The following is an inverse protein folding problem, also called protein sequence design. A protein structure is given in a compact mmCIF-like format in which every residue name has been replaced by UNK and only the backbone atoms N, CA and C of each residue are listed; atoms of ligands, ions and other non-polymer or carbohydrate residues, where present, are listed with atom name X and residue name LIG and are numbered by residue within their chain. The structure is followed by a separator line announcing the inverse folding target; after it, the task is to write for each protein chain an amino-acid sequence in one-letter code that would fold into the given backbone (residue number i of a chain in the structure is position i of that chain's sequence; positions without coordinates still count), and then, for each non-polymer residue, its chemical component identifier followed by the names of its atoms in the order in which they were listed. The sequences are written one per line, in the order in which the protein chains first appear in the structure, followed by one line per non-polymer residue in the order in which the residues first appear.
data_IF_167669978325
#
_entry.id   IF_167669978325
#
_cell.length_a   1.000
_cell.length_b   1.000
_cell.length_c   1.000
_cell.angle_alpha   90.00
_cell.angle_beta   90.00
_cell.angle_gamma   90.00
#
_symmetry.space_group_name_H-M   'P 1'
#
loop_
_entity.id
_entity.type
_entity.pdbx_description
1 polymer ?
#
# COMPACT_ATOMS: atom_id res chain seq x y z
N UNK A 1 -34.75 1.97 -52.74
CA UNK A 1 -33.43 2.56 -52.70
C UNK A 1 -33.54 3.50 -50.97
N UNK A 2 -34.70 3.59 -50.43
CA UNK A 2 -33.86 4.70 -49.24
C UNK A 2 -34.18 3.88 -48.03
N UNK A 3 -34.36 2.87 -48.38
CA UNK A 3 -33.88 1.45 -46.76
C UNK A 3 -32.17 1.47 -47.28
N UNK A 4 -31.43 1.10 -48.19
CA UNK A 4 -30.25 0.82 -48.31
C UNK A 4 -29.57 2.36 -48.10
N UNK A 5 -30.01 3.27 -48.22
CA UNK A 5 -29.37 4.57 -48.23
C UNK A 5 -29.66 4.91 -46.79
N UNK A 6 -30.41 4.48 -46.07
CA UNK A 6 -30.25 4.71 -44.20
C UNK A 6 -29.65 3.48 -44.10
N UNK A 7 -29.27 2.48 -44.03
CA UNK A 7 -28.30 1.18 -43.39
C UNK A 7 -26.86 1.96 -43.85
N UNK A 8 -26.50 2.39 -44.80
CA UNK A 8 -25.26 3.29 -45.34
C UNK A 8 -24.97 4.43 -44.58
N UNK A 9 -25.66 4.91 -43.89
CA UNK A 9 -25.29 5.69 -42.79
C UNK A 9 -25.22 5.81 -41.76
N UNK A 10 -25.56 4.63 -40.97
CA UNK A 10 -25.92 3.66 -40.07
C UNK A 10 -24.35 3.29 -39.78
N UNK A 11 -24.06 2.35 -40.99
CA UNK A 11 -22.53 1.82 -40.89
C UNK A 11 -21.53 2.71 -40.77
N UNK A 12 -21.74 4.23 -41.24
CA UNK A 12 -20.44 4.92 -41.60
C UNK A 12 -20.10 5.18 -39.70
N UNK A 13 -21.04 5.37 -38.85
CA UNK A 13 -21.28 6.10 -38.22
C UNK A 13 -20.64 5.15 -36.45
N UNK A 14 -20.96 3.88 -36.98
CA UNK A 14 -20.32 2.76 -36.50
C UNK A 14 -18.86 2.99 -36.65
N UNK A 15 -18.34 2.58 -37.72
CA UNK A 15 -16.99 2.62 -37.72
C UNK A 15 -15.84 3.96 -37.45
N UNK A 16 -16.41 5.12 -37.46
CA UNK A 16 -15.82 5.89 -36.82
C UNK A 16 -15.73 5.72 -35.40
N UNK A 17 -16.14 4.79 -34.46
CA UNK A 17 -16.54 5.35 -32.80
C UNK A 17 -15.17 4.11 -32.36
N UNK A 18 -15.04 3.12 -33.36
CA UNK A 18 -14.20 1.67 -33.17
C UNK A 18 -12.56 2.29 -33.39
N UNK A 19 -12.38 3.09 -34.19
CA UNK A 19 -11.15 3.96 -34.30
C UNK A 19 -10.71 4.57 -32.88
N UNK A 20 -11.51 5.28 -32.35
CA UNK A 20 -11.14 6.45 -31.56
C UNK A 20 -11.49 5.40 -29.82
N UNK A 21 -11.61 4.18 -29.93
CA UNK A 21 -11.37 3.15 -28.42
C UNK A 21 -9.87 2.65 -28.86
N UNK A 22 -9.21 2.58 -30.25
CA UNK A 22 -8.47 2.08 -30.14
C UNK A 22 -6.82 2.77 -29.95
N UNK A 23 -6.84 4.08 -30.10
CA UNK A 23 -5.63 4.91 -29.88
C UNK A 23 -5.69 5.29 -28.56
N UNK A 24 -6.16 5.07 -27.79
CA UNK A 24 -5.70 5.08 -26.26
C UNK A 24 -4.96 3.75 -25.59
N UNK A 25 -4.87 2.83 -26.16
CA UNK A 25 -4.06 1.50 -26.40
C UNK A 25 -2.80 1.23 -26.19
N UNK A 26 -2.00 2.50 -26.74
CA UNK A 26 -0.53 2.66 -26.33
C UNK A 26 0.51 2.07 -25.02
N UNK A 27 0.30 0.99 -24.64
CA UNK A 27 1.00 0.47 -23.28
C UNK A 27 2.11 1.62 -23.82
N UNK A 28 2.36 2.49 -22.58
CA UNK A 28 3.33 3.42 -22.07
C UNK A 28 4.37 2.12 -21.62
N UNK A 29 5.57 1.64 -22.40
CA UNK A 29 6.02 0.45 -22.16
C UNK A 29 6.92 1.48 -20.56
N UNK A 30 6.24 0.85 -19.04
CA UNK A 30 6.40 0.43 -18.24
C UNK A 30 7.82 -0.73 -18.27
N UNK A 31 8.81 0.04 -18.63
CA UNK A 31 9.98 -1.09 -18.38
C UNK A 31 10.59 -1.03 -16.52
N UNK A 32 10.36 -2.43 -16.22
CA UNK A 32 10.85 -2.80 -14.60
C UNK A 32 9.74 -2.66 -13.32
N UNK A 33 9.08 -3.38 -13.68
CA UNK A 33 8.02 -3.61 -12.60
C UNK A 33 7.67 -5.17 -12.61
N UNK A 34 7.93 -5.99 -13.43
CA UNK A 34 7.86 -7.49 -13.50
C UNK A 34 8.49 -8.31 -12.78
N UNK A 35 9.28 -7.84 -12.08
CA UNK A 35 10.74 -8.47 -11.03
C UNK A 35 10.15 -8.73 -10.05
N UNK A 36 10.21 -7.67 -9.31
CA UNK A 36 8.92 -7.86 -8.00
C UNK A 36 8.43 -8.69 -7.61
N UNK A 37 8.52 -9.68 -7.46
CA UNK A 37 7.19 -10.54 -6.83
C UNK A 37 6.49 -9.98 -5.91
N UNK A 38 5.40 -10.14 -5.39
CA UNK A 38 4.24 -9.40 -4.41
C UNK A 38 5.18 -8.87 -3.20
N UNK A 39 5.00 -7.42 -3.00
CA UNK A 39 5.47 -6.77 -1.66
C UNK A 39 4.93 -7.45 -0.53
N UNK A 40 3.92 -8.36 -0.29
CA UNK A 40 3.83 -8.90 0.75
C UNK A 40 5.35 -9.68 1.33
N UNK A 41 6.41 -10.02 0.42
CA UNK A 41 7.60 -10.89 0.31
C UNK A 41 8.98 -10.19 0.61
N UNK A 42 8.54 -8.69 0.96
CA UNK A 42 9.82 -8.19 0.90
C UNK A 42 9.47 -7.79 2.42
N UNK A 43 10.46 -8.46 3.35
CA UNK A 43 10.80 -8.62 4.87
C UNK A 43 11.51 -7.18 4.92
N UNK A 44 11.22 -6.70 5.56
CA UNK A 44 11.71 -5.25 6.05
C UNK A 44 13.75 -5.70 6.53
N UNK A 45 14.33 -5.23 5.34
CA UNK A 45 16.06 -5.22 5.47
C UNK A 45 16.14 -4.79 7.08
N UNK A 46 16.80 -5.78 7.69
CA UNK A 46 17.28 -5.54 9.34
C UNK A 46 15.97 -5.30 10.00
N UNK A 47 14.64 -5.90 9.70
CA UNK A 47 13.34 -6.23 11.05
C UNK A 47 13.63 -6.20 12.54
N UNK A 48 15.10 -7.63 12.67
CA UNK A 48 15.31 -7.63 14.05
C UNK A 48 16.43 -6.26 14.76
N UNK A 49 17.21 -5.76 13.97
CA UNK A 49 17.99 -4.24 14.19
C UNK A 49 16.80 -3.57 14.74
N UNK A 50 15.65 -3.65 13.96
CA UNK A 50 15.11 -2.22 14.29
C UNK A 50 14.01 -2.84 15.67
N UNK A 51 13.81 -3.81 15.90
CA UNK A 51 12.93 -4.63 17.13
C UNK A 51 13.89 -4.27 17.87
N UNK A 52 15.75 -4.42 18.00
CA UNK A 52 16.31 -4.52 18.80
C UNK A 52 16.57 -2.60 19.68
N UNK A 53 16.55 -2.17 18.71
CA UNK A 53 16.38 -0.59 18.57
C UNK A 53 15.26 -0.34 19.92
N UNK A 54 13.98 -0.84 19.32
CA UNK A 54 12.68 -0.27 20.05
C UNK A 54 12.93 -0.52 21.26
N UNK A 55 13.16 -1.46 21.47
CA UNK A 55 13.79 -2.67 23.25
C UNK A 55 14.47 -1.60 23.66
N UNK A 56 15.70 -1.12 23.47
CA UNK A 56 16.71 -0.32 23.79
C UNK A 56 16.28 1.26 23.86
N UNK A 57 15.32 1.57 23.24
CA UNK A 57 14.55 2.81 23.52
C UNK A 57 13.54 2.57 24.58
N UNK A 58 12.54 1.67 24.79
CA UNK A 58 11.85 1.33 25.66
C UNK A 58 12.84 1.26 27.08
N UNK A 59 13.43 1.01 26.81
CA UNK A 59 14.66 0.74 28.61
C UNK A 59 15.02 2.00 28.92
N UNK A 60 15.26 3.04 27.96
CA UNK A 60 15.57 3.86 28.10
C UNK A 60 14.62 5.13 28.85
N UNK A 61 13.97 4.95 28.48
CA UNK A 61 12.68 5.80 28.85
C UNK A 61 12.12 5.26 30.11
N UNK A 62 12.13 3.66 30.52
CA UNK A 62 12.08 3.44 31.94
C UNK A 62 12.86 3.87 32.87
N UNK A 63 14.47 3.55 32.35
CA UNK A 63 15.86 3.98 33.20
C UNK A 63 15.32 5.80 33.82
N UNK A 64 15.09 6.40 32.89
CA UNK A 64 14.24 7.77 32.94
C UNK A 64 13.41 8.16 34.00
N UNK A 65 12.47 6.92 34.05
CA UNK A 65 11.18 7.33 34.83
C UNK A 65 12.00 6.87 36.59
N UNK A 66 12.84 6.41 36.77
CA UNK A 66 13.66 5.72 37.93
C UNK A 66 14.56 7.11 38.17
N UNK A 67 15.06 8.19 37.22
CA UNK A 67 15.62 9.39 38.11
C UNK A 67 14.37 9.90 38.40
N UNK A 68 13.15 10.09 38.08
CA UNK A 68 12.16 11.09 39.13
C UNK A 68 11.84 10.68 40.09
N UNK A 69 11.85 11.75 40.89
CA UNK A 69 11.07 11.98 42.82
C UNK A 69 9.69 11.80 42.24
N UNK A 70 9.10 10.59 41.62
CA UNK A 70 7.27 9.86 41.61
C UNK A 70 7.10 9.08 42.18
N UNK A 71 6.15 8.70 43.05
CA UNK A 71 5.66 7.91 43.48
C UNK A 71 5.39 6.53 42.91
N UNK A 72 6.15 5.26 43.60
CA UNK A 72 5.85 4.12 42.93
C UNK A 72 4.70 3.58 41.97
N UNK A 73 3.75 4.10 42.78
CA UNK A 73 2.09 3.69 41.62
C UNK A 73 2.26 4.14 40.81
N UNK A 74 2.89 5.51 40.72
CA UNK A 74 2.63 6.71 39.64
C UNK A 74 3.56 5.87 38.52
N UNK A 75 5.17 5.62 38.86
CA UNK A 75 6.10 4.79 37.86
C UNK A 75 5.44 3.59 37.71
N UNK A 76 4.64 2.78 38.11
CA UNK A 76 4.52 1.55 37.54
C UNK A 76 3.59 2.13 36.87
N UNK A 77 2.40 2.81 36.46
CA UNK A 77 1.43 3.67 35.58
C UNK A 77 1.89 4.00 34.52
N UNK A 78 3.13 4.85 34.48
CA UNK A 78 3.67 5.11 33.85
C UNK A 78 4.44 4.03 32.64
N UNK A 79 5.00 3.75 33.45
CA UNK A 79 5.55 1.79 32.30
C UNK A 79 4.59 1.41 31.78
N UNK A 80 3.81 0.70 32.17
CA UNK A 80 2.45 0.31 31.64
C UNK A 80 1.77 0.92 30.47
N UNK A 81 1.84 2.38 30.07
CA UNK A 81 1.53 2.86 29.47
C UNK A 81 2.61 2.99 28.58
N UNK A 82 3.64 3.10 28.44
CA UNK A 82 4.93 3.24 27.52
C UNK A 82 4.74 1.19 27.21
N UNK A 83 4.33 0.34 27.85
CA UNK A 83 4.62 -1.04 27.06
C UNK A 83 3.07 -0.79 25.92
N UNK A 84 1.98 -0.26 26.69
CA UNK A 84 1.28 0.16 25.71
C UNK A 84 1.29 0.97 24.37
N UNK A 85 1.76 1.88 25.07
CA UNK A 85 2.21 2.87 23.17
C UNK A 85 3.15 1.92 22.31
N UNK A 86 4.04 1.30 23.11
CA UNK A 86 4.55 0.55 21.85
C UNK A 86 4.70 -0.68 21.40
N UNK A 87 2.99 -0.80 21.57
CA UNK A 87 2.21 -2.11 21.02
C UNK A 87 1.38 -1.27 19.84
N UNK A 88 1.40 -0.05 19.88
CA UNK A 88 0.06 0.70 19.01
C UNK A 88 1.39 1.09 17.57
N UNK A 89 1.13 -0.17 16.71
CA UNK A 89 1.51 -0.10 15.62
C UNK A 89 1.13 1.25 14.82
N UNK A 90 1.42 2.22 14.77
CA UNK A 90 1.23 3.20 13.36
C UNK A 90 1.64 2.26 11.93
N UNK A 91 0.44 2.04 11.38
CA UNK A 91 0.79 1.62 10.33
C UNK A 91 0.31 2.60 8.95
N UNK A 92 1.78 3.02 8.92
CA UNK A 92 1.65 4.37 8.13
C UNK A 92 1.03 3.85 6.44
N UNK A 93 0.12 5.05 5.75
CA UNK A 93 -0.29 4.75 4.99
C UNK A 93 0.03 4.57 3.68
N UNK A 94 1.34 4.41 2.97
CA UNK A 94 1.94 4.57 2.16
C UNK A 94 1.91 3.05 2.20
N UNK A 95 2.54 1.87 3.12
CA UNK A 95 2.51 0.59 3.34
C UNK A 95 0.57 0.04 2.33
N UNK A 96 -0.24 0.86 2.87
CA UNK A 96 -1.87 0.54 2.26
C UNK A 96 -1.92 0.83 0.41
N UNK A 97 -1.22 1.46 0.08
CA UNK A 97 -1.38 2.57 -1.39
C UNK A 97 -0.67 2.01 -2.49
N UNK A 98 0.08 0.96 -2.41
CA UNK A 98 1.14 0.16 -3.32
C UNK A 98 0.69 -1.03 -3.76
N UNK A 99 -0.27 -1.86 -3.61
CA UNK A 99 -0.96 -2.83 -4.07
C UNK A 99 -1.49 -2.76 -5.07
N UNK A 100 -0.98 -2.90 -6.14
CA UNK A 100 -1.89 -3.29 -7.38
C UNK A 100 -2.54 -4.44 -7.76
N UNK A 101 -3.50 -4.78 -7.75
CA UNK A 101 -4.05 -6.07 -7.63
C UNK A 101 -4.40 -6.20 -9.00
N UNK A 102 -3.06 -7.67 -9.42
CA UNK A 102 -3.35 -8.09 -11.13
C UNK A 102 -4.76 -8.99 -11.31
N UNK A 103 -5.72 -8.28 -11.98
CA UNK A 103 -7.28 -8.82 -11.53
C UNK A 103 -6.83 -10.58 -12.65
N UNK A 104 -6.54 -11.50 -12.52
CA UNK A 104 -6.96 -12.66 -13.06
C UNK A 104 -7.84 -12.16 -14.08
N UNK A 105 -7.82 -12.87 -15.26
CA UNK A 105 -8.83 -12.81 -16.17
C UNK A 105 -8.73 -14.52 -16.25
N UNK A 106 -9.88 -14.90 -15.93
CA UNK A 106 -10.01 -16.56 -16.05
C UNK A 106 -11.09 -16.68 -16.96
N UNK A 107 -10.22 -17.17 -17.88
CA UNK A 107 -10.56 -17.30 -19.19
C UNK A 107 -11.81 -18.35 -19.35
N UNK A 108 -12.79 -18.58 -19.66
CA UNK A 108 -13.93 -19.89 -19.56
C UNK A 108 -13.94 -21.24 -20.15
#
# INVERSE_FOLDING_TARGET
MKLFMRLAICCTFFCTGMLYSQQNNTPASKTTEEDEGPIMFQFEPNYETAVMLQRAALKQKIKALDTLDISDRKRQRLIKALYKESRNINFEKSVLVNTEFEEEEFED
#
